data_IF_517312875061
#
_entry.id   IF_517312875061
#
_cell.length_a   1.000
_cell.length_b   1.000
_cell.length_c   1.000
_cell.angle_alpha   90.00
_cell.angle_beta   90.00
_cell.angle_gamma   90.00
#
_symmetry.space_group_name_H-M   'P 1'
#
loop_
_entity.id
_entity.type
_entity.pdbx_description
1 polymer ?
#
# COMPACT_ATOMS: atom_id res chain seq x y z
N UNK A 1 -21.97 17.39 -7.95
CA UNK A 1 -21.77 16.03 -7.99
C UNK A 1 -22.39 14.66 -8.92
N UNK A 2 -24.02 15.39 -9.18
CA UNK A 2 -25.01 14.51 -10.21
C UNK A 2 -24.13 15.19 -11.84
N UNK A 3 -23.85 15.78 -11.61
CA UNK A 3 -23.27 16.11 -12.74
C UNK A 3 -21.79 15.65 -13.43
N UNK A 4 -20.99 15.81 -12.93
CA UNK A 4 -20.13 15.19 -12.29
C UNK A 4 -20.10 13.84 -13.11
N UNK A 5 -20.47 12.84 -12.16
CA UNK A 5 -20.98 11.34 -11.70
C UNK A 5 -21.55 11.22 -13.04
N UNK A 6 -22.29 12.26 -14.19
CA UNK A 6 -22.76 12.19 -14.82
C UNK A 6 -21.49 11.84 -16.28
N UNK A 7 -20.72 12.79 -16.40
CA UNK A 7 -19.62 12.84 -17.28
C UNK A 7 -18.46 11.75 -17.15
N UNK A 8 -18.23 11.82 -15.36
CA UNK A 8 -17.22 10.68 -15.17
C UNK A 8 -18.01 9.48 -14.19
N UNK A 9 -18.98 8.67 -15.69
CA UNK A 9 -19.66 7.49 -14.97
C UNK A 9 -18.79 6.47 -14.30
N UNK A 10 -17.22 6.13 -14.21
CA UNK A 10 -16.43 5.50 -13.88
C UNK A 10 -15.86 6.18 -12.56
N UNK A 11 -16.15 7.13 -12.29
CA UNK A 11 -16.17 8.04 -10.92
C UNK A 11 -16.79 7.30 -9.57
N UNK A 12 -17.98 6.62 -9.80
CA UNK A 12 -18.12 5.60 -8.84
C UNK A 12 -17.54 4.44 -8.55
N UNK A 13 -16.52 4.44 -7.47
CA UNK A 13 -15.61 3.28 -7.60
C UNK A 13 -14.35 3.25 -8.21
N UNK A 14 -13.38 3.97 -7.47
CA UNK A 14 -11.87 3.80 -7.88
C UNK A 14 -11.65 4.37 -9.12
N UNK A 15 -12.08 4.47 -9.94
CA UNK A 15 -12.00 3.89 -11.47
C UNK A 15 -11.23 5.58 -11.75
N UNK A 16 -10.74 6.13 -12.14
CA UNK A 16 -9.76 7.14 -13.15
C UNK A 16 -9.68 6.87 -14.21
N UNK A 17 -9.63 5.28 -14.82
CA UNK A 17 -9.31 4.80 -15.88
C UNK A 17 -10.00 5.86 -17.28
N UNK A 18 -8.64 6.64 -18.06
CA UNK A 18 -8.50 7.37 -19.09
C UNK A 18 -9.09 8.91 -18.63
N UNK A 19 -8.85 9.18 -17.43
CA UNK A 19 -9.33 10.23 -16.61
C UNK A 19 -8.03 11.25 -17.02
N UNK A 20 -8.53 12.27 -17.64
CA UNK A 20 -7.45 13.53 -17.76
C UNK A 20 -7.94 14.38 -16.51
N UNK A 21 -6.60 14.31 -15.60
CA UNK A 21 -7.45 14.72 -14.30
C UNK A 21 -6.96 16.07 -13.87
N UNK A 22 -6.49 17.08 -15.19
CA UNK A 22 -6.50 18.41 -15.12
C UNK A 22 -7.84 18.36 -15.46
N UNK A 23 -9.10 18.61 -16.75
CA UNK A 23 -10.00 18.40 -16.58
C UNK A 23 -10.95 18.31 -15.54
N UNK A 24 -10.44 17.31 -15.10
CA UNK A 24 -11.40 16.52 -13.67
C UNK A 24 -11.68 17.55 -12.86
N UNK A 25 -10.37 18.35 -12.31
CA UNK A 25 -9.83 19.23 -11.21
C UNK A 25 -10.79 20.38 -11.89
N UNK A 26 -10.77 20.97 -13.19
CA UNK A 26 -11.14 21.96 -13.76
C UNK A 26 -12.80 22.11 -13.68
N UNK A 27 -13.58 21.35 -13.93
CA UNK A 27 -15.03 20.64 -13.25
C UNK A 27 -15.25 21.35 -11.97
N UNK A 28 -14.15 20.01 -11.00
CA UNK A 28 -14.50 20.37 -9.43
C UNK A 28 -14.33 22.09 -9.12
N UNK A 29 -13.56 22.85 -9.70
CA UNK A 29 -13.23 24.20 -9.81
C UNK A 29 -14.43 24.83 -10.06
N UNK A 30 -15.02 24.77 -11.33
CA UNK A 30 -16.01 25.33 -11.79
C UNK A 30 -17.22 25.41 -10.78
N UNK A 31 -17.22 24.27 -10.59
CA UNK A 31 -18.91 23.80 -9.44
C UNK A 31 -18.48 24.94 -7.80
N UNK A 32 -17.60 25.15 -7.56
CA UNK A 32 -17.56 26.37 -6.33
C UNK A 32 -16.73 27.58 -6.75
N UNK A 33 -16.65 28.69 -7.71
CA UNK A 33 -16.80 29.46 -8.21
C UNK A 33 -17.48 30.65 -7.42
N UNK A 34 -16.37 30.77 -5.66
CA UNK A 34 -16.59 32.29 -5.05
C UNK A 34 -15.47 32.02 -4.01
N UNK A 35 -13.82 31.48 -4.90
CA UNK A 35 -13.17 32.13 -3.62
C UNK A 35 -11.90 31.96 -4.19
N UNK A 36 -10.49 32.44 -4.40
CA UNK A 36 -9.56 33.04 -5.14
C UNK A 36 -8.40 31.64 -5.59
N UNK A 37 -7.85 31.69 -6.17
CA UNK A 37 -6.71 30.77 -6.79
C UNK A 37 -6.33 30.21 -5.52
N UNK A 38 -6.24 28.33 -5.84
CA UNK A 38 -6.38 27.49 -4.60
C UNK A 38 -5.37 26.17 -5.17
N UNK A 39 -4.72 25.76 -4.99
CA UNK A 39 -3.49 24.89 -5.36
C UNK A 39 -4.30 23.52 -5.81
N UNK A 40 -3.92 22.26 -6.34
CA UNK A 40 -4.88 21.45 -6.29
C UNK A 40 -5.39 20.51 -5.43
N UNK A 41 -4.04 20.39 -4.30
CA UNK A 41 -4.79 20.40 -2.90
C UNK A 41 -6.00 20.53 -2.41
N UNK A 42 -6.05 22.04 -2.28
CA UNK A 42 -7.15 22.23 -1.56
C UNK A 42 -8.25 21.98 -2.28
N UNK A 43 -8.57 21.86 -3.28
CA UNK A 43 -9.74 21.42 -3.96
C UNK A 43 -10.33 20.06 -4.18
N UNK A 44 -9.15 19.14 -3.78
CA UNK A 44 -9.30 17.23 -3.28
C UNK A 44 -9.71 17.78 -1.98
N UNK A 45 -9.47 18.62 -1.18
CA UNK A 45 -9.78 18.69 0.42
C UNK A 45 -11.56 18.72 0.48
N UNK A 46 -12.05 19.58 -0.25
CA UNK A 46 -13.51 19.74 -0.66
C UNK A 46 -14.48 18.84 -1.29
N UNK A 47 -13.78 16.88 -1.46
CA UNK A 47 -14.05 15.92 -2.22
C UNK A 47 -13.32 14.88 -1.53
N UNK A 48 -14.27 14.26 -0.51
CA UNK A 48 -14.14 12.76 -0.22
C UNK A 48 -14.56 11.90 -1.29
N UNK A 49 -13.59 12.26 -2.88
CA UNK A 49 -13.88 11.39 -3.94
C UNK A 49 -14.29 9.47 -3.75
N UNK A 50 -14.20 9.01 -2.87
CA UNK A 50 -14.66 7.55 -2.33
C UNK A 50 -13.01 7.23 -1.12
N UNK A 51 -13.58 6.28 -0.77
CA UNK A 51 -12.34 5.16 -0.17
C UNK A 51 -11.02 4.95 -0.59
N UNK A 52 -10.95 5.15 -1.68
CA UNK A 52 -9.17 4.86 -2.20
C UNK A 52 -9.08 6.60 -2.77
N UNK A 53 -9.44 7.23 -3.48
CA UNK A 53 -8.91 8.92 -3.94
C UNK A 53 -9.77 9.76 -2.69
N UNK A 54 -8.68 10.46 -1.84
CA UNK A 54 -8.92 11.35 -0.78
C UNK A 54 -8.03 12.41 -0.06
N UNK A 55 -8.10 13.22 -0.05
CA UNK A 55 -7.24 13.80 0.57
C UNK A 55 -6.97 14.13 2.26
N UNK A 56 -5.96 13.90 2.84
CA UNK A 56 -5.42 13.41 3.93
C UNK A 56 -4.44 14.34 4.51
N UNK A 57 -4.17 15.06 5.16
CA UNK A 57 -2.75 15.93 6.07
C UNK A 57 -1.74 16.40 4.92
N UNK A 58 -2.45 17.05 3.83
CA UNK A 58 -1.68 17.51 2.94
C UNK A 58 -1.22 16.38 1.98
N UNK A 59 -1.45 15.55 1.90
CA UNK A 59 -1.41 14.39 0.79
C UNK A 59 -2.69 14.03 -0.12
N UNK A 60 -2.53 14.00 -1.21
CA UNK A 60 -3.46 13.04 -2.19
C UNK A 60 -3.15 11.88 -1.96
N UNK A 61 -4.13 10.84 -1.88
CA UNK A 61 -4.13 9.55 -1.65
C UNK A 61 -5.05 8.95 -2.43
N UNK A 62 -4.42 7.81 -3.71
CA UNK A 62 -4.81 7.02 -4.32
C UNK A 62 -4.93 5.55 -3.96
N UNK A 63 -4.62 5.02 -3.27
CA UNK A 63 -4.40 3.51 -2.55
C UNK A 63 -5.10 2.80 -3.01
N UNK A 64 -4.69 2.00 -4.36
CA UNK A 64 -5.55 0.58 -4.62
C UNK A 64 -6.40 1.13 -5.63
N UNK A 65 -6.00 2.54 -6.22
CA UNK A 65 -7.27 3.23 -7.68
C UNK A 65 -6.99 2.70 -8.62
N UNK A 66 -7.67 2.52 -9.44
CA UNK A 66 -7.42 2.31 -11.23
C UNK A 66 -7.35 3.50 -11.52
N UNK A 67 -5.99 3.52 -12.11
CA UNK A 67 -5.59 5.08 -12.95
C UNK A 67 -5.35 4.63 -14.28
N UNK A 68 -5.74 3.30 -14.91
CA UNK A 68 -5.01 2.93 -16.07
C UNK A 68 -5.15 4.08 -16.92
N UNK A 69 -4.43 4.33 -17.79
CA UNK A 69 -4.48 5.33 -19.07
C UNK A 69 -4.87 6.55 -18.34
N UNK A 70 -4.60 6.74 -17.31
CA UNK A 70 -5.05 8.27 -16.55
C UNK A 70 -3.43 9.76 -17.48
N UNK A 71 -4.66 10.67 -17.86
CA UNK A 71 -3.37 11.52 -18.00
C UNK A 71 -3.06 12.57 -16.71
N UNK A 72 -1.75 12.47 -16.02
CA UNK A 72 -1.29 13.58 -15.43
C UNK A 72 0.19 14.57 -15.94
N UNK A 73 0.15 14.21 -17.03
CA UNK A 73 0.98 14.99 -17.72
C UNK A 73 1.01 16.63 -16.91
N UNK A 74 2.38 16.97 -17.01
CA UNK A 74 2.75 18.06 -16.27
C UNK A 74 2.18 18.79 -14.92
N UNK A 75 1.42 17.81 -14.49
CA UNK A 75 0.63 17.99 -12.98
C UNK A 75 1.49 17.77 -11.73
N UNK A 76 1.34 18.76 -10.63
CA UNK A 76 1.55 18.94 -9.78
C UNK A 76 1.42 18.04 -8.55
N UNK A 77 1.47 16.85 -8.33
CA UNK A 77 1.24 15.64 -7.34
C UNK A 77 2.33 15.24 -6.73
N UNK A 78 3.36 15.85 -5.75
CA UNK A 78 4.36 15.96 -4.83
C UNK A 78 3.72 15.28 -3.82
N UNK A 79 4.32 14.44 -3.13
CA UNK A 79 3.68 13.49 -1.66
C UNK A 79 2.69 12.60 -1.52
N UNK A 80 2.09 11.92 -3.40
CA UNK A 80 0.99 11.94 -3.16
C UNK A 80 1.06 10.10 -3.26
N UNK A 81 0.19 9.89 -3.01
CA UNK A 81 0.36 8.24 -1.91
C UNK A 81 -1.00 7.14 -3.24
N UNK A 82 -0.03 6.70 -4.21
CA UNK A 82 -0.22 5.42 -5.11
C UNK A 82 -0.15 4.19 -4.65
N UNK A 83 0.35 3.59 -3.38
CA UNK A 83 0.33 2.33 -2.94
C UNK A 83 -0.53 1.54 -3.29
N UNK A 84 0.10 0.39 -4.14
CA UNK A 84 -0.73 -0.66 -4.57
C UNK A 84 -1.90 -0.27 -5.81
N UNK A 85 -2.04 1.40 -6.25
CA UNK A 85 -2.63 1.78 -7.56
C UNK A 85 -2.28 0.77 -8.77
N UNK A 86 -2.99 0.74 -9.42
CA UNK A 86 -3.18 0.20 -11.28
C UNK A 86 -2.54 1.54 -11.88
N UNK A 87 -1.88 1.67 -12.07
CA UNK A 87 -1.69 3.22 -13.16
C UNK A 87 -0.69 2.93 -14.50
N UNK A 88 -1.32 1.63 -15.38
CA UNK A 88 -0.43 0.85 -16.32
C UNK A 88 -0.99 2.47 -17.27
N UNK A 89 -0.27 2.26 -18.26
CA UNK A 89 -0.46 3.12 -19.52
C UNK A 89 -0.61 4.27 -19.00
N UNK A 90 -0.72 4.98 -17.73
CA UNK A 90 -0.79 6.69 -17.80
C UNK A 90 0.31 7.28 -17.99
N UNK A 91 -0.02 8.43 -18.39
CA UNK A 91 0.53 9.40 -18.74
C UNK A 91 1.49 10.81 -18.01
N UNK A 92 2.24 10.21 -17.08
CA UNK A 92 3.16 11.16 -15.81
C UNK A 92 3.86 12.00 -16.82
N UNK A 93 4.11 12.48 -17.97
CA UNK A 93 5.56 13.02 -18.55
C UNK A 93 5.26 14.92 -17.99
N UNK A 94 6.50 14.94 -18.06
CA UNK A 94 7.17 16.50 -17.02
C UNK A 94 6.05 16.81 -15.99
N UNK A 95 5.73 15.72 -14.90
CA UNK A 95 4.83 15.64 -13.68
C UNK A 95 5.73 15.60 -12.70
N UNK A 96 5.61 16.59 -11.92
CA UNK A 96 6.09 16.82 -10.61
C UNK A 96 5.72 15.92 -9.63
N UNK A 97 6.67 14.77 -9.53
CA UNK A 97 5.89 13.66 -8.23
C UNK A 97 6.85 13.43 -7.48
N UNK A 98 7.30 14.50 -7.04
CA UNK A 98 8.68 14.60 -5.55
C UNK A 98 8.08 13.87 -4.40
N UNK A 99 8.72 13.50 -4.04
CA UNK A 99 8.50 12.22 -2.71
C UNK A 99 7.23 11.34 -2.68
N UNK A 100 6.76 11.20 -4.14
CA UNK A 100 5.32 10.67 -4.25
C UNK A 100 5.60 9.09 -3.88
N UNK A 101 4.59 8.46 -3.36
CA UNK A 101 4.66 6.96 -2.89
C UNK A 101 3.62 6.04 -3.79
N UNK A 102 4.66 5.02 -4.34
CA UNK A 102 4.10 4.40 -5.54
C UNK A 102 5.03 2.82 -5.32
N UNK A 103 4.65 2.41 -3.70
CA UNK A 103 5.02 1.08 -3.72
C UNK A 103 4.62 0.24 -3.75
N UNK A 104 4.56 -1.26 -4.16
CA UNK A 104 3.75 -2.12 -5.23
C UNK A 104 2.75 -1.79 -5.97
N UNK A 105 2.88 -0.83 -6.37
CA UNK A 105 2.04 -0.23 -7.59
C UNK A 105 2.42 -0.54 -8.83
N UNK A 106 1.70 -0.96 -9.96
CA UNK A 106 1.37 -1.35 -11.35
C UNK A 106 1.52 -0.21 -12.38
N UNK A 107 2.78 0.06 -12.83
CA UNK A 107 2.94 1.13 -13.32
C UNK A 107 3.55 0.17 -15.26
N UNK A 108 2.74 -0.70 -15.27
CA UNK A 108 3.40 -1.05 -16.58
C UNK A 108 2.92 -0.13 -17.57
N UNK A 109 4.05 -0.33 -18.67
CA UNK A 109 3.71 0.95 -19.66
C UNK A 109 3.61 2.50 -19.58
N UNK A 110 3.83 2.72 -18.11
CA UNK A 110 3.34 4.06 -17.85
C UNK A 110 4.54 5.29 -18.44
N UNK A 111 3.98 6.42 -18.95
CA UNK A 111 5.90 7.42 -19.33
C UNK A 111 5.33 8.80 -18.33
N UNK A 112 6.54 8.50 -17.94
CA UNK A 112 7.52 9.08 -16.61
C UNK A 112 8.70 10.03 -17.36
N UNK A 113 8.53 9.95 -18.69
CA UNK A 113 9.75 10.70 -19.38
C UNK A 113 9.08 12.77 -18.88
N UNK A 114 11.05 12.77 -18.27
CA UNK A 114 11.17 14.02 -18.24
C UNK A 114 10.30 14.24 -16.79
N UNK A 115 9.50 13.34 -16.22
CA UNK A 115 9.23 13.52 -15.03
C UNK A 115 10.10 14.25 -13.87
N UNK A 116 9.91 15.05 -12.78
CA UNK A 116 10.59 15.19 -11.40
C UNK A 116 10.36 13.82 -10.47
N UNK A 117 11.06 13.04 -10.42
CA UNK A 117 11.17 11.45 -9.39
C UNK A 117 12.16 11.33 -8.68
N UNK A 118 12.66 12.83 -8.12
CA UNK A 118 13.26 13.09 -6.83
C UNK A 118 12.47 12.28 -5.41
N UNK A 119 13.98 11.63 -4.58
CA UNK A 119 12.59 10.99 -3.49
C UNK A 119 11.58 9.80 -3.57
N UNK A 120 11.20 9.68 -4.47
CA UNK A 120 10.02 8.81 -4.75
C UNK A 120 10.37 7.24 -4.76
N UNK A 121 9.16 6.68 -3.95
CA UNK A 121 9.41 5.46 -3.52
C UNK A 121 8.39 4.08 -4.33
N UNK A 122 9.39 3.38 -5.41
CA UNK A 122 9.05 2.47 -6.25
C UNK A 122 9.44 1.36 -5.74
N UNK A 123 9.28 1.08 -4.56
CA UNK A 123 9.64 -0.37 -3.89
C UNK A 123 8.39 -1.31 -4.50
N UNK A 124 9.12 -2.49 -4.68
CA UNK A 124 8.44 -3.18 -5.56
C UNK A 124 7.21 -3.35 -6.38
N UNK A 125 7.05 -1.77 -6.77
CA UNK A 125 6.62 -1.27 -8.37
C UNK A 125 6.84 -2.40 -9.10
N UNK A 126 5.56 -2.58 -10.44
CA UNK A 126 6.13 -3.27 -11.53
C UNK A 126 6.04 -2.17 -12.66
N UNK A 127 7.23 -1.28 -12.98
CA UNK A 127 7.58 -0.63 -14.29
C UNK A 127 8.09 -1.17 -15.67
N UNK A 128 7.73 -2.49 -15.41
CA UNK A 128 7.96 -3.31 -16.62
C UNK A 128 7.34 -2.15 -18.01
N UNK A 129 8.43 -1.92 -19.02
CA UNK A 129 8.22 -0.93 -20.31
C UNK A 129 7.84 0.40 -20.07
N UNK A 130 7.86 0.68 -18.71
CA UNK A 130 7.76 2.31 -18.60
C UNK A 130 8.85 2.86 -18.93
N UNK A 131 8.52 4.30 -19.58
CA UNK A 131 9.19 5.52 -19.96
C UNK A 131 9.77 6.17 -19.39
N UNK A 132 10.94 6.53 -18.18
CA UNK A 132 11.43 7.33 -17.54
C UNK A 132 12.72 8.20 -18.22
N UNK A 133 12.83 7.83 -19.42
CA UNK A 133 13.77 8.88 -20.43
C UNK A 133 13.62 9.78 -19.45
N UNK A 134 14.84 10.81 -19.54
CA UNK A 134 15.36 11.93 -18.80
C UNK A 134 14.91 12.51 -17.72
N UNK A 135 14.41 11.56 -16.86
CA UNK A 135 13.53 11.90 -15.31
C UNK A 135 14.90 12.39 -14.36
N UNK A 136 14.73 12.91 -13.56
CA UNK A 136 15.30 12.97 -12.50
C UNK A 136 15.27 12.51 -11.36
N UNK A 137 15.76 11.30 -11.20
CA UNK A 137 15.85 9.83 -10.19
C UNK A 137 16.59 10.12 -8.86
N UNK A 138 16.98 11.49 -8.23
CA UNK A 138 17.74 12.10 -7.24
C UNK A 138 16.90 11.13 -5.81
N UNK A 139 17.75 10.78 -5.04
CA UNK A 139 16.95 9.82 -3.72
C UNK A 139 15.94 8.76 -4.17
N UNK A 140 15.32 8.47 -5.03
CA UNK A 140 14.35 7.71 -5.41
C UNK A 140 14.81 5.94 -5.11
N UNK A 141 14.08 5.37 -4.52
CA UNK A 141 13.99 3.93 -4.09
C UNK A 141 13.84 2.97 -4.95
N UNK A 142 14.24 2.81 -5.83
CA UNK A 142 13.92 0.93 -6.85
C UNK A 142 14.09 -0.23 -6.42
N UNK A 143 13.78 -0.25 -5.05
CA UNK A 143 14.31 -1.29 -4.31
C UNK A 143 13.05 -2.84 -4.66
N UNK A 144 13.42 -3.76 -5.16
CA UNK A 144 13.05 -5.02 -5.51
C UNK A 144 11.87 -4.55 -6.79
N UNK A 145 12.05 -3.62 -7.27
CA UNK A 145 11.46 -2.52 -8.62
C UNK A 145 11.25 -3.70 -9.76
N UNK A 146 10.24 -3.71 -10.95
CA UNK A 146 10.70 -4.66 -11.97
C UNK A 146 10.82 -3.30 -12.90
N UNK A 147 11.98 -3.59 -13.28
CA UNK A 147 12.10 -2.33 -14.56
C UNK A 147 12.41 -3.44 -16.26
N UNK A 148 12.18 -4.29 -15.96
CA UNK A 148 12.12 -5.27 -17.77
C UNK A 148 11.64 -4.14 -18.58
N UNK A 149 12.79 -4.33 -19.66
CA UNK A 149 12.16 -3.25 -20.94
C UNK A 149 11.61 -1.92 -20.79
N UNK A 150 11.80 -0.91 -18.98
CA UNK A 150 12.10 0.14 -19.29
C UNK A 150 13.35 0.75 -19.73
N UNK A 151 12.61 2.16 -20.08
CA UNK A 151 13.30 3.09 -20.72
C UNK A 151 14.09 3.70 -19.37
N UNK A 152 15.50 4.29 -19.21
CA UNK A 152 16.13 5.08 -18.18
C UNK A 152 16.99 5.71 -18.89
N UNK A 153 17.41 5.89 -20.23
CA UNK A 153 18.12 6.55 -20.91
C UNK A 153 18.46 8.21 -20.65
N UNK A 154 19.01 8.63 -19.53
CA UNK A 154 19.50 10.13 -20.30
C UNK A 154 18.96 10.70 -18.64
N UNK A 155 18.63 9.72 -17.88
CA UNK A 155 18.31 9.97 -16.23
C UNK A 155 18.99 10.59 -15.43
N UNK A 156 18.57 11.36 -14.69
CA UNK A 156 19.71 12.19 -13.57
C UNK A 156 19.84 11.68 -12.47
N UNK A 157 20.73 11.95 -11.66
CA UNK A 157 20.55 11.23 -10.09
C UNK A 157 21.30 9.94 -9.93
N UNK A 158 21.31 9.10 -11.14
CA UNK A 158 21.74 7.92 -10.70
C UNK A 158 23.28 7.69 -10.28
N UNK A 159 24.66 9.13 -11.22
CA UNK A 159 25.83 8.70 -10.31
C UNK A 159 26.34 9.25 -9.39
N UNK A 160 25.52 9.41 -8.29
CA UNK A 160 26.23 9.75 -7.25
C UNK A 160 25.55 8.93 -5.77
N UNK A 161 25.09 7.95 -6.97
CA UNK A 161 24.53 6.79 -5.40
C UNK A 161 23.38 7.00 -4.48
N UNK A 162 22.98 7.77 -4.45
CA UNK A 162 21.91 8.48 -3.64
C UNK A 162 20.36 7.53 -4.29
N UNK A 163 20.62 6.98 -5.63
CA UNK A 163 19.21 6.05 -5.98
C UNK A 163 19.63 4.71 -5.13
N UNK A 164 17.93 4.13 -4.68
CA UNK A 164 18.58 2.85 -3.79
C UNK A 164 18.21 1.85 -5.27
N UNK A 165 18.99 1.04 -5.97
CA UNK A 165 18.15 -0.02 -6.91
C UNK A 165 18.51 -1.51 -6.17
N UNK A 166 18.58 -1.36 -4.86
CA UNK A 166 19.06 -3.04 -5.05
C UNK A 166 18.08 -3.88 -4.59
N UNK A 167 18.34 -5.39 -5.26
CA UNK A 167 17.13 -6.08 -5.78
C UNK A 167 16.41 -6.10 -6.81
N UNK A 168 16.29 -4.89 -7.18
CA UNK A 168 15.22 -4.36 -8.75
C UNK A 168 16.10 -5.60 -9.86
N UNK A 169 14.95 -5.79 -10.80
CA UNK A 169 15.36 -6.55 -11.36
C UNK A 169 14.86 -6.32 -12.91
N UNK A 170 15.98 -6.26 -13.66
CA UNK A 170 16.15 -5.94 -15.32
C UNK A 170 16.17 -7.01 -16.44
N UNK A 171 16.28 -6.44 -17.32
CA UNK A 171 16.16 -7.59 -18.86
C UNK A 171 17.11 -6.99 -19.82
N UNK A 172 17.23 -7.90 -20.89
CA UNK A 172 17.98 -7.08 -22.17
C UNK A 172 17.47 -6.65 -22.53
N UNK A 173 15.97 -5.83 -22.23
CA UNK A 173 15.39 -4.56 -23.10
C UNK A 173 15.50 -3.73 -22.12
N UNK A 174 15.92 -3.27 -20.96
CA UNK A 174 15.97 -2.77 -20.54
C UNK A 174 17.16 -1.43 -20.53
N UNK A 175 16.68 -0.15 -21.04
CA UNK A 175 17.95 0.95 -21.22
C UNK A 175 18.08 1.38 -20.40
N UNK A 176 19.50 1.22 -20.03
CA UNK A 176 20.30 2.22 -18.92
C UNK A 176 20.67 3.80 -19.75
N UNK A 177 21.49 4.68 -19.00
CA UNK A 177 21.65 5.75 -19.23
C UNK A 177 23.56 5.09 -19.30
N UNK A 178 23.87 5.77 -20.69
CA UNK A 178 25.35 5.98 -21.09
C UNK A 178 26.43 6.04 -19.65
N UNK A 179 26.61 4.38 -19.48
CA UNK A 179 28.07 3.87 -18.21
C UNK A 179 27.96 3.86 -16.54
N UNK A 180 26.31 3.28 -16.85
CA UNK A 180 25.46 2.56 -16.11
C UNK A 180 25.83 1.27 -16.09
N UNK A 181 26.35 0.34 -15.01
CA UNK A 181 26.39 -0.62 -14.94
C UNK A 181 25.50 -1.33 -13.90
N UNK A 182 24.39 -2.60 -14.25
CA UNK A 182 23.22 -2.94 -13.61
C UNK A 182 23.95 -3.44 -12.29
N UNK A 183 25.35 -4.22 -12.73
CA UNK A 183 25.53 -5.23 -11.59
C UNK A 183 26.06 -4.34 -10.31
N UNK A 184 26.71 -3.46 -10.57
CA UNK A 184 27.74 -2.80 -9.45
C UNK A 184 26.54 -1.83 -8.59
N UNK A 185 25.48 -1.29 -9.23
CA UNK A 185 24.66 -1.28 -7.96
C UNK A 185 23.40 -2.11 -7.90
N UNK A 186 23.97 -3.59 -7.94
CA UNK A 186 23.32 -4.18 -7.23
C UNK A 186 21.30 -4.88 -7.59
N UNK A 187 21.18 -4.63 -8.76
CA UNK A 187 20.47 -5.10 -9.86
C UNK A 187 20.67 -6.53 -10.15
N UNK A 188 19.35 -7.26 -10.26
CA UNK A 188 19.23 -8.81 -10.80
C UNK A 188 18.90 -8.89 -12.51
N UNK A 189 19.43 -9.20 -13.13
CA UNK A 189 19.11 -9.75 -14.38
C UNK A 189 18.08 -10.33 -14.58
N UNK A 190 16.86 -10.41 -14.77
CA UNK A 190 16.05 -12.01 -14.70
C UNK A 190 15.33 -12.26 -16.36
N UNK A 191 15.17 -13.41 -16.43
CA UNK A 191 13.86 -13.26 -17.97
C UNK A 191 12.47 -13.09 -17.47
N UNK A 192 11.84 -12.07 -18.23
CA UNK A 192 10.83 -11.84 -17.61
C UNK A 192 9.87 -12.73 -19.13
N UNK A 193 8.96 -13.51 -19.22
CA UNK A 193 8.27 -14.36 -19.80
C UNK A 193 7.26 -13.24 -20.35
N UNK A 194 7.60 -12.47 -21.70
CA UNK A 194 6.33 -11.61 -22.01
C UNK A 194 5.22 -12.30 -22.80
N UNK A 195 4.30 -12.12 -21.43
CA UNK A 195 2.77 -12.46 -22.14
C UNK A 195 1.98 -11.18 -22.44
N UNK A 196 2.73 -10.56 -23.86
CA UNK A 196 1.94 -9.79 -24.87
C UNK A 196 0.83 -10.49 -24.72
N UNK A 197 -0.06 -10.10 -24.13
CA UNK A 197 -1.89 -10.43 -23.70
C UNK A 197 -2.73 -8.71 -23.54
N UNK A 198 -2.75 -8.25 -24.54
CA UNK A 198 -3.39 -6.97 -24.40
C UNK A 198 -4.69 -7.72 -24.48
N UNK A 199 -5.27 -8.07 -23.12
CA UNK A 199 -6.62 -8.79 -23.31
C UNK A 199 -7.33 -8.01 -22.33
N UNK A 200 -7.87 -6.74 -22.72
CA UNK A 200 -9.61 -6.80 -22.09
C UNK A 200 -10.11 -8.59 -21.91
N UNK A 201 -10.62 -8.71 -20.65
CA UNK A 201 -11.37 -9.58 -20.10
C UNK A 201 -12.69 -9.74 -21.38
N UNK A 202 -12.70 -10.79 -22.07
CA UNK A 202 -13.56 -11.91 -23.03
C UNK A 202 -12.45 -13.12 -22.82
N UNK A 203 -13.85 -13.68 -21.95
CA UNK A 203 -13.83 -15.08 -21.62
C UNK A 203 -13.37 -15.85 -23.26
N UNK A 204 -12.12 -16.63 -23.16
CA UNK A 204 -12.11 -17.56 -23.47
C UNK A 204 -10.99 -18.63 -23.38
N UNK A 205 -11.26 -19.97 -22.70
CA UNK A 205 -10.37 -21.19 -23.16
C UNK A 205 -9.32 -21.46 -22.85
N UNK A 206 -8.55 -21.52 -22.01
CA UNK A 206 -7.23 -22.24 -21.72
C UNK A 206 -7.20 -23.61 -22.41
N UNK A 207 -6.51 -24.01 -23.18
CA UNK A 207 -6.08 -25.54 -23.13
C UNK A 207 -4.75 -25.54 -22.98
N UNK A 208 -4.35 -26.58 -22.05
CA UNK A 208 -3.02 -26.85 -21.31
C UNK A 208 -2.98 -27.97 -21.50
N UNK A 209 -1.67 -28.77 -21.85
CA UNK A 209 -0.83 -30.03 -22.01
C UNK A 209 0.08 -30.27 -21.20
N UNK A 210 -0.41 -31.11 -20.31
CA UNK A 210 0.16 -31.75 -19.59
C UNK A 210 1.20 -31.55 -18.76
N UNK A 211 0.07 -30.88 -17.46
CA UNK A 211 0.46 -31.63 -15.56
C UNK A 211 -1.41 -32.14 -16.06
N UNK A 212 -1.74 -33.09 -15.21
CA UNK A 212 -2.53 -33.84 -15.03
C UNK A 212 -3.23 -33.04 -14.43
N UNK A 213 -4.74 -32.98 -15.01
CA UNK A 213 -6.00 -31.91 -15.23
C UNK A 213 -6.07 -31.37 -13.27
N UNK A 214 -6.03 -32.30 -12.58
CA UNK A 214 -6.10 -31.93 -11.18
C UNK A 214 -5.30 -31.21 -10.20
N UNK A 215 -3.67 -31.26 -10.85
CA UNK A 215 -2.76 -30.56 -10.38
C UNK A 215 -2.79 -28.89 -11.02
N UNK A 216 -2.78 -28.38 -11.41
CA UNK A 216 -3.29 -27.30 -12.69
C UNK A 216 -4.46 -26.99 -11.69
N UNK A 217 -5.54 -27.40 -11.54
CA UNK A 217 -6.79 -27.13 -10.77
C UNK A 217 -6.52 -26.76 -9.32
N UNK A 218 -5.69 -27.74 -8.70
CA UNK A 218 -5.29 -27.29 -7.65
C UNK A 218 -4.37 -26.04 -7.52
N UNK A 219 -3.22 -25.98 -8.08
CA UNK A 219 -2.71 -24.37 -8.38
C UNK A 219 -3.30 -23.33 -8.16
N UNK A 220 -4.18 -23.13 -9.41
CA UNK A 220 -5.40 -22.34 -9.43
C UNK A 220 -6.18 -22.03 -8.50
N UNK A 221 -6.66 -23.18 -7.69
CA UNK A 221 -7.54 -23.07 -6.51
C UNK A 221 -6.66 -22.21 -5.21
N UNK A 222 -5.69 -22.86 -5.47
CA UNK A 222 -4.47 -22.08 -4.24
C UNK A 222 -4.29 -20.59 -4.69
N UNK A 223 -4.04 -20.48 -6.10
CA UNK A 223 -4.30 -18.41 -6.23
C UNK A 223 -5.33 -17.89 -6.09
N UNK A 224 -6.32 -18.62 -6.23
CA UNK A 224 -7.65 -17.92 -6.16
C UNK A 224 -7.86 -17.62 -4.32
N UNK A 225 -7.79 -18.87 -3.91
CA UNK A 225 -7.92 -18.56 -2.27
C UNK A 225 -6.44 -17.02 -1.75
N UNK A 226 -5.23 -17.13 -2.56
CA UNK A 226 -4.39 -16.58 -2.24
C UNK A 226 -5.22 -15.02 -2.33
N UNK A 227 -5.30 -14.91 -3.61
CA UNK A 227 -5.86 -13.41 -3.97
C UNK A 227 -7.45 -13.12 -3.40
N UNK A 228 -7.96 -13.97 -2.77
CA UNK A 228 -9.65 -13.77 -2.08
C UNK A 228 -8.87 -13.15 -0.43
N UNK A 229 -8.17 -14.24 -0.48
CA UNK A 229 -7.77 -13.71 1.18
C UNK A 229 -6.84 -12.07 1.34
N UNK A 230 -5.77 -11.93 0.42
CA UNK A 230 -5.49 -11.14 -0.18
C UNK A 230 -6.39 -9.48 0.17
N UNK A 231 -7.25 -9.44 -0.92
CA UNK A 231 -8.47 -9.12 -1.23
C UNK A 231 -9.60 -8.84 0.07
N UNK A 232 -9.70 -9.98 0.64
CA UNK A 232 -9.82 -9.85 1.93
C UNK A 232 -9.21 -9.27 3.53
N UNK A 233 -8.07 -9.58 3.33
CA UNK A 233 -7.09 -8.69 3.99
C UNK A 233 -7.46 -7.12 3.91
N UNK A 234 -6.95 -6.44 2.41
CA UNK A 234 -7.50 -4.95 1.96
C UNK A 234 -8.40 -4.72 2.83
N UNK A 235 -9.66 -5.36 2.42
CA UNK A 235 -11.08 -4.69 2.57
C UNK A 235 -11.11 -4.70 4.17
N UNK A 236 -10.58 -5.69 4.73
CA UNK A 236 -10.62 -5.54 6.58
C UNK A 236 -9.84 -4.81 7.26
N UNK A 237 -8.41 -3.55 6.75
CA UNK A 237 -8.00 -3.20 7.20
C UNK A 237 -8.32 -1.86 6.11
N UNK A 238 -9.11 -1.32 5.39
CA UNK A 238 -10.17 -0.75 5.03
C UNK A 238 -11.28 -0.21 5.89
N UNK A 239 -12.04 -1.33 6.51
CA UNK A 239 -12.98 -1.22 7.42
C UNK A 239 -12.38 -0.63 8.95
N UNK A 240 -11.14 -1.09 9.05
CA UNK A 240 -10.19 -0.80 10.82
C UNK A 240 -9.80 0.53 10.34
N UNK A 241 -9.18 1.32 8.87
CA UNK A 241 -8.93 2.43 9.14
C UNK A 241 -10.16 2.99 9.06
N UNK A 242 -11.31 2.86 8.26
CA UNK A 242 -12.79 3.80 9.05
C UNK A 242 -13.08 3.96 10.41
N UNK A 243 -12.97 2.74 10.53
CA UNK A 243 -13.62 2.56 12.59
C UNK A 243 -12.77 3.25 13.40
N UNK A 244 -11.81 3.19 13.08
CA UNK A 244 -10.53 4.01 13.69
C UNK A 244 -9.99 5.19 13.52
N UNK A 245 -10.66 5.46 12.53
CA UNK A 245 -10.73 6.88 12.22
C UNK A 245 -9.14 7.04 11.74
N UNK A 246 -8.32 6.55 11.21
CA UNK A 246 -7.05 6.45 11.00
C UNK A 246 -5.93 6.75 12.01
N UNK A 247 -6.71 6.53 13.22
CA UNK A 247 -5.66 6.71 14.64
C UNK A 247 -5.03 5.02 15.09
N UNK A 248 -4.15 5.15 15.58
CA UNK A 248 -3.65 4.04 16.24
C UNK A 248 -4.69 4.00 17.52
N UNK A 249 -5.42 2.86 17.65
CA UNK A 249 -6.24 2.37 18.93
C UNK A 249 -5.29 2.74 20.57
N UNK A 250 -3.94 2.53 20.23
CA UNK A 250 -3.40 2.53 22.22
C UNK A 250 -2.87 3.95 21.62
N UNK A 251 -2.08 4.62 21.15
CA UNK A 251 -1.68 5.90 21.25
C UNK A 251 -2.48 7.20 20.33
N UNK A 252 -3.61 7.05 20.15
CA UNK A 252 -4.40 7.87 19.32
C UNK A 252 -4.16 8.61 18.43
N UNK A 253 -2.80 8.32 18.17
CA UNK A 253 -2.05 8.93 17.01
C UNK A 253 -2.30 8.79 15.53
N UNK A 254 -2.60 9.98 14.78
CA UNK A 254 -2.58 10.07 13.45
C UNK A 254 -1.20 9.97 12.67
N UNK A 255 0.13 10.42 13.48
CA UNK A 255 1.13 10.84 13.27
C UNK A 255 1.71 9.95 12.02
N UNK A 256 2.98 10.48 11.31
CA UNK A 256 3.66 9.49 9.87
C UNK A 256 4.14 8.44 9.82
N UNK A 257 3.97 7.38 10.80
CA UNK A 257 3.77 6.03 10.78
C UNK A 257 3.01 5.51 10.02
N UNK A 258 3.50 4.13 9.16
CA UNK A 258 2.47 3.00 8.71
C UNK A 258 1.45 2.63 9.79
N UNK A 259 0.22 2.92 9.96
CA UNK A 259 -0.40 2.08 10.42
C UNK A 259 -1.41 0.71 9.75
N UNK A 260 -0.90 0.04 10.72
CA UNK A 260 -1.11 -2.01 10.46
C UNK A 260 -2.44 -2.82 11.13
N UNK A 261 -3.17 -2.99 10.17
CA UNK A 261 -4.06 -3.54 10.63
C UNK A 261 -3.54 -4.89 11.03
N UNK A 262 -3.42 -5.37 12.38
CA UNK A 262 -4.01 -6.03 12.86
C UNK A 262 -5.09 -7.13 13.27
N UNK A 263 -4.70 -8.61 13.22
CA UNK A 263 -5.81 -9.44 13.07
C UNK A 263 -5.83 -9.85 14.85
N UNK A 264 -6.94 -9.82 15.92
CA UNK A 264 -6.82 -10.04 17.32
C UNK A 264 -7.00 -11.44 17.06
N UNK A 265 -7.57 -12.14 16.69
CA UNK A 265 -7.82 -13.36 16.18
C UNK A 265 -7.29 -14.07 15.01
N UNK A 266 -5.84 -15.06 14.63
CA UNK A 266 -5.57 -15.41 13.42
C UNK A 266 -6.38 -15.57 12.28
N UNK A 267 -6.37 -15.25 11.60
CA UNK A 267 -7.08 -16.02 9.74
C UNK A 267 -7.23 -16.91 9.38
N UNK A 268 -5.91 -17.66 9.97
CA UNK A 268 -6.00 -19.72 10.06
C UNK A 268 -7.08 -19.72 10.56
N UNK A 269 -7.36 -19.40 11.74
CA UNK A 269 -8.71 -20.26 12.86
C UNK A 269 -10.08 -19.18 13.20
N UNK A 270 -10.37 -18.14 11.94
CA UNK A 270 -11.50 -17.91 11.94
C UNK A 270 -12.08 -17.44 10.28
N UNK A 271 -13.46 -17.98 9.95
CA UNK A 271 -13.91 -17.88 8.90
C UNK A 271 -14.36 -16.52 8.56
N UNK A 272 -14.59 -15.95 9.33
CA UNK A 272 -15.76 -14.34 9.53
C UNK A 272 -14.51 -13.54 9.68
N UNK A 273 -13.70 -13.49 9.18
CA UNK A 273 -11.71 -12.84 9.08
C UNK A 273 -12.02 -11.34 8.83
N UNK A 274 -12.56 -10.75 8.32
CA UNK A 274 -12.76 -9.69 7.79
C UNK A 274 -13.58 -8.64 8.65
N UNK A 275 -14.35 -8.37 10.02
CA UNK A 275 -15.15 -7.99 10.29
C UNK A 275 -14.28 -6.81 11.27
N UNK A 276 -14.22 -5.87 11.45
CA UNK A 276 -13.80 -4.96 12.17
C UNK A 276 -13.61 -5.32 13.54
N UNK A 277 -14.79 -6.07 13.64
CA UNK A 277 -14.58 -6.39 15.52
C UNK A 277 -13.16 -7.44 15.89
N UNK A 278 -12.68 -8.19 14.71
CA UNK A 278 -11.65 -8.83 14.92
C UNK A 278 -10.63 -8.43 14.64
N UNK A 279 -10.68 -6.68 14.46
CA UNK A 279 -9.43 -6.10 14.63
C UNK A 279 -8.78 -5.03 15.15
N UNK A 280 -7.87 -4.72 14.75
CA UNK A 280 -7.42 -3.51 15.76
C UNK A 280 -5.92 -3.21 14.49
N UNK A 281 -6.19 -1.52 14.91
CA UNK A 281 -4.90 -0.81 14.25
C UNK A 281 -4.13 -0.19 14.90
N UNK A 282 -3.28 -0.54 14.65
CA UNK A 282 -1.55 -0.43 15.03
C UNK A 282 -0.68 0.23 14.75
N UNK A 283 0.46 1.07 15.12
CA UNK A 283 1.77 1.46 14.91
C UNK A 283 2.61 0.63 14.38
N UNK A 284 2.74 0.33 13.37
CA UNK A 284 3.96 -1.28 12.81
C UNK A 284 4.42 -1.54 14.00
N UNK A 285 5.21 -1.16 14.81
CA UNK A 285 5.92 -1.64 16.36
C UNK A 285 4.74 -2.07 17.12
N UNK A 286 4.19 -1.36 17.38
CA UNK A 286 3.44 -2.02 18.24
C UNK A 286 2.23 -3.27 17.91
N UNK A 287 2.12 -3.73 16.40
CA UNK A 287 1.69 -4.55 15.65
C UNK A 287 2.38 -5.53 15.87
N UNK A 288 4.08 -5.14 15.86
CA UNK A 288 4.81 -6.37 16.13
C UNK A 288 4.79 -6.97 17.51
N UNK A 289 4.74 -5.88 18.36
CA UNK A 289 4.73 -6.18 19.80
C UNK A 289 3.49 -7.11 20.29
N UNK A 290 2.42 -6.73 19.35
CA UNK A 290 0.89 -7.65 19.79
C UNK A 290 0.68 -9.14 18.92
N UNK A 291 1.76 -9.08 17.87
CA UNK A 291 1.65 -10.54 17.44
C UNK A 291 2.53 -11.29 18.65
N UNK A 292 3.86 -10.45 18.83
CA UNK A 292 4.53 -11.24 19.88
C UNK A 292 3.54 -12.18 21.10
N UNK A 293 2.72 -11.40 21.24
CA UNK A 293 1.68 -11.53 22.30
C UNK A 293 2.05 -10.81 23.94
N UNK A 294 2.89 -9.61 23.51
CA UNK A 294 4.04 -8.84 24.81
C UNK A 294 2.84 -7.82 24.53
N UNK A 295 2.24 -7.41 24.18
CA UNK A 295 1.18 -6.24 24.46
C UNK A 295 0.14 -6.69 24.60
N UNK A 296 -0.90 -7.31 25.29
CA UNK A 296 -2.43 -8.21 25.65
C UNK A 296 -3.13 -6.42 26.28
N UNK A 297 -4.74 -7.16 25.55
CA UNK A 297 -5.59 -6.14 26.23
C UNK A 297 -6.31 -7.05 26.59
N UNK A 298 -6.91 -6.63 28.04
CA UNK A 298 -7.64 -6.99 28.62
C UNK A 298 -9.32 -7.32 28.53
N UNK A 299 -9.87 -8.29 28.14
CA UNK A 299 -10.86 -8.20 27.29
C UNK A 299 -12.13 -7.77 28.40
N UNK A 300 -12.44 -7.57 29.43
CA UNK A 300 -13.24 -7.18 30.51
C UNK A 300 -12.92 -5.48 30.66
N UNK A 301 -11.50 -5.07 31.09
CA UNK A 301 -11.43 -4.01 31.56
C UNK A 301 -10.87 -2.94 30.03
N UNK A 302 -10.49 -3.53 28.73
CA UNK A 302 -10.08 -2.66 27.61
C UNK A 302 -8.55 -2.13 28.38
N UNK A 303 -7.99 -2.93 28.85
CA UNK A 303 -7.14 -1.99 29.73
C UNK A 303 -5.83 -2.83 29.15
N UNK A 304 -4.63 -2.24 28.31
CA UNK A 304 -3.02 -2.65 27.99
C UNK A 304 -2.62 -3.22 28.75
N UNK A 305 -2.17 -3.99 29.15
CA UNK A 305 -1.34 -5.15 29.58
C UNK A 305 0.31 -5.23 29.07
N UNK A 306 1.20 -4.95 29.29
CA UNK A 306 2.97 -5.59 29.08
C UNK A 306 2.76 -6.54 29.86
N UNK A 307 3.00 -7.76 28.92
CA UNK A 307 3.37 -9.16 29.73
C UNK A 307 4.98 -9.42 30.29
N UNK A 308 5.39 -10.07 31.06
CA UNK A 308 6.90 -10.03 31.46
C UNK A 308 7.50 -11.39 31.66
N UNK A 309 6.65 -12.39 31.25
CA UNK A 309 6.17 -13.72 31.05
C UNK A 309 6.79 -14.45 30.25
N UNK A 310 6.75 -13.80 29.39
CA UNK A 310 7.41 -14.77 28.06
C UNK A 310 9.04 -14.92 27.93
N UNK A 311 9.69 -16.50 27.68
CA UNK A 311 10.87 -16.48 26.87
C UNK A 311 10.93 -15.16 26.16
N UNK A 312 9.61 -15.13 25.34
CA UNK A 312 10.38 -14.26 24.12
C UNK A 312 11.04 -12.88 24.70
N UNK A 313 10.94 -12.58 25.68
CA UNK A 313 11.48 -11.26 26.29
C UNK A 313 13.01 -10.87 26.23
N UNK A 314 13.48 -12.31 26.05
CA UNK A 314 15.20 -11.40 26.13
C UNK A 314 15.48 -11.00 25.13
N UNK A 315 15.14 -11.54 23.81
CA UNK A 315 15.65 -10.35 22.60
C UNK A 315 15.29 -9.19 22.78
N UNK A 316 13.89 -8.56 23.11
CA UNK A 316 13.70 -7.32 23.10
C UNK A 316 13.16 -6.47 24.09
N UNK A 317 14.22 -6.91 25.38
CA UNK A 317 14.21 -6.58 26.54
C UNK A 317 14.24 -4.76 26.66
N UNK A 318 15.60 -4.77 26.22
CA UNK A 318 15.57 -3.34 25.99
C UNK A 318 14.70 -2.35 25.49
N UNK A 319 14.47 -3.12 24.34
CA UNK A 319 13.15 -2.32 23.84
C UNK A 319 12.05 -1.83 24.40
N UNK A 320 11.08 -3.12 25.73
CA UNK A 320 10.41 -3.15 26.16
C UNK A 320 10.86 -2.37 27.49
N UNK A 321 11.69 -2.12 28.08
CA UNK A 321 12.15 -1.65 29.23
C UNK A 321 12.25 0.06 28.87
N UNK A 322 12.54 0.44 27.77
CA UNK A 322 12.32 1.62 27.61
C UNK A 322 11.40 2.40 28.04
N UNK A 323 11.67 3.57 28.65
CA UNK A 323 10.19 4.47 29.00
C UNK A 323 9.32 4.75 27.64
N UNK A 324 9.49 4.67 26.63
CA UNK A 324 8.49 4.58 25.53
C UNK A 324 7.50 3.69 25.52
N UNK A 325 7.56 2.39 25.58
CA UNK A 325 6.38 1.49 25.48
C UNK A 325 5.47 1.17 26.87
N UNK A 326 6.63 1.07 28.08
CA UNK A 326 5.97 0.97 29.52
C UNK A 326 5.00 2.20 29.49
N UNK A 327 5.04 3.66 29.00
CA UNK A 327 4.10 4.54 29.33
C UNK A 327 2.49 3.63 28.26
N UNK A 328 2.43 2.83 27.92
CA UNK A 328 0.94 2.28 27.57
C UNK A 328 0.48 1.29 28.41
N UNK A 329 1.36 0.60 29.35
CA UNK A 329 0.47 0.03 30.42
C UNK A 329 0.13 0.27 31.28
N UNK A 330 -1.09 0.20 30.99
CA UNK A 330 -2.40 0.08 31.91
C UNK A 330 -3.38 0.98 31.34
N UNK A 331 -3.54 1.50 30.32
CA UNK A 331 -4.13 2.75 29.22
C UNK A 331 -4.99 1.56 28.99
N UNK A 332 -6.30 2.34 28.99
CA UNK A 332 -7.72 1.92 28.47
C UNK A 332 -7.53 2.24 27.30
N UNK A 333 -8.11 1.29 26.03
CA UNK A 333 -8.75 1.52 24.99
C UNK A 333 -9.55 2.10 24.96
N UNK A 334 -9.69 3.42 24.24
CA UNK A 334 -10.28 4.29 23.69
C UNK A 334 -12.17 3.60 23.29
N UNK A 335 -13.22 4.27 24.06
CA UNK A 335 -14.74 3.73 23.88
C UNK A 335 -15.14 3.92 22.54
N UNK A 336 -16.54 3.11 22.46
CA UNK A 336 -16.87 3.45 21.23
C UNK A 336 -17.40 5.06 20.66
N UNK A 337 -17.49 5.68 21.44
CA UNK A 337 -17.97 7.05 21.06
C UNK A 337 -16.59 7.61 20.26
N UNK A 338 -14.94 7.35 20.92
CA UNK A 338 -14.03 7.58 19.97
C UNK A 338 -13.97 7.02 19.12
N UNK A 339 -14.15 5.90 18.73
CA UNK A 339 -13.88 5.01 17.09
C UNK A 339 -15.17 4.02 17.00
N UNK A 340 -15.31 4.35 15.93
CA UNK A 340 -16.94 3.83 15.31
C UNK A 340 -17.16 2.26 15.67
N UNK A 341 -16.56 1.59 16.05
CA UNK A 341 -16.42 0.07 16.48
C UNK A 341 -15.32 -0.35 17.87
N UNK A 342 -15.51 -1.03 18.20
CA UNK A 342 -14.04 -1.37 19.58
C UNK A 342 -13.97 -2.84 19.56
N UNK A 343 -12.85 -3.61 19.27
CA UNK A 343 -12.76 -4.60 19.54
C UNK A 343 -13.64 -5.63 19.96
N UNK A 344 -14.11 -6.70 19.20
CA UNK A 344 -15.23 -7.48 19.94
C UNK A 344 -14.78 -8.68 21.06
N UNK A 345 -15.44 -8.44 21.95
CA UNK A 345 -15.04 -9.10 23.21
C UNK A 345 -14.99 -11.04 23.19
N UNK A 346 -15.41 -11.46 22.19
CA UNK A 346 -14.86 -12.83 22.49
C UNK A 346 -13.72 -12.90 21.43
N UNK A 347 -13.30 -12.17 20.44
CA UNK A 347 -11.98 -11.72 19.76
C UNK A 347 -11.13 -11.82 21.11
N UNK A 348 -11.04 -10.36 21.65
CA UNK A 348 -9.79 -10.38 22.90
C UNK A 348 -9.87 -11.37 23.91
N UNK A 349 -11.18 -12.15 24.38
CA UNK A 349 -11.11 -12.86 25.35
C UNK A 349 -10.22 -14.41 24.74
N UNK A 350 -9.90 -14.66 22.97
CA UNK A 350 -9.11 -15.40 22.72
C UNK A 350 -7.78 -15.02 23.06
N UNK A 351 -7.76 -13.86 21.93
CA UNK A 351 -6.44 -13.43 22.23
C UNK A 351 -5.64 -13.27 23.57
N UNK A 352 -6.41 -12.90 24.75
CA UNK A 352 -5.65 -13.10 25.81
C UNK A 352 -5.58 -14.23 26.41
N UNK A 353 -6.23 -15.29 26.53
CA UNK A 353 -6.29 -16.88 27.25
C UNK A 353 -5.33 -17.38 26.13
N UNK A 354 -5.73 -17.45 24.20
CA UNK A 354 -5.28 -18.30 23.93
C UNK A 354 -4.12 -18.07 23.30
N UNK A 355 -3.65 -17.05 22.65
CA UNK A 355 -2.88 -16.38 21.75
C UNK A 355 -1.24 -16.83 22.03
N UNK A 356 -0.98 -16.77 23.52
CA UNK A 356 -0.19 -17.23 24.12
C UNK A 356 0.90 -18.34 23.45
N UNK A 357 -0.16 -19.22 23.64
CA UNK A 357 0.42 -20.81 23.23
C UNK A 357 -0.06 -21.42 21.67
N UNK A 358 -0.79 -20.27 20.89
CA UNK A 358 -0.69 -20.49 19.27
C UNK A 358 0.37 -19.48 18.94
N UNK A 359 1.53 -18.75 19.89
CA UNK A 359 2.39 -18.33 19.10
C UNK A 359 3.71 -19.34 19.55
N UNK A 360 3.36 -20.28 20.70
CA UNK A 360 4.43 -21.46 21.45
C UNK A 360 4.67 -21.86 20.12
N UNK A 361 3.63 -22.87 19.62
CA UNK A 361 3.38 -23.40 18.93
C UNK A 361 3.33 -23.17 17.13
N UNK A 362 3.28 -22.01 16.78
CA UNK A 362 3.45 -21.75 15.60
C UNK A 362 4.52 -20.77 14.87
N UNK A 363 4.57 -19.82 16.14
CA UNK A 363 5.77 -18.92 15.85
C UNK A 363 7.12 -19.43 16.56
N UNK A 364 7.16 -20.02 17.80
CA UNK A 364 8.38 -20.14 18.24
C UNK A 364 9.31 -20.84 17.47
N UNK A 365 9.15 -21.23 15.94
CA UNK A 365 10.23 -22.09 14.97
C UNK A 365 10.92 -20.68 14.01
N UNK A 366 10.24 -19.70 14.12
CA UNK A 366 10.25 -18.56 13.51
C UNK A 366 11.36 -16.73 14.08
N UNK A 367 10.73 -16.84 15.43
CA UNK A 367 12.03 -16.55 16.64
C UNK A 367 12.82 -17.11 16.46
#
# INVERSE_FOLDING_TARGET
MISLYSKYPNFQGANLQGVKFIEFLEECKNYKKNNSQRSLFDECKAYQLNDHIYYEDGILVFIEANCQDANFQGLDIHRADFQGADIRNANLQFADIFATNFQNADLRNANLQSAVIRGVQFQGADLTNANLKRADLHEANFEYAELHGANLEECKGWKNCDVRWSKAKYDDKTNFPVGFDPNEYGLNKTRKRYNYNNNVRTSEKLTYENGTDTQIQEVCVKIQNYIQKQQGQQKFRAALLKCYRCRCAITDSNTNYVLEAAHIKPYSLDKKNNSPENGILLRADLHILFDLNIIVIHPDTKRIEIRSDSQQIEMISSLIYSSEYQKFNGIILPSYENFGVCPGDDYLRWRYYHYGEYVKKYMGKLL
#
